data_IF_987714276381
#
_entry.id   IF_987714276381
#
_cell.length_a   1.000
_cell.length_b   1.000
_cell.length_c   1.000
_cell.angle_alpha   90.00
_cell.angle_beta   90.00
_cell.angle_gamma   90.00
#
_symmetry.space_group_name_H-M   'P 1'
#
loop_
_entity.id
_entity.type
_entity.pdbx_description
1 polymer ?
#
# COMPACT_ATOMS: atom_id res chain seq x y z
N UNK A 1 -0.46 14.18 22.64
CA UNK A 1 0.23 14.82 21.38
C UNK A 1 -0.33 16.49 21.78
N UNK A 2 1.35 17.17 21.41
CA UNK A 2 1.71 18.85 21.39
C UNK A 2 0.65 19.14 20.39
N UNK A 3 -0.39 19.81 20.72
CA UNK A 3 -1.21 20.54 19.39
C UNK A 3 -0.39 21.48 18.31
N UNK A 4 0.30 20.61 17.95
CA UNK A 4 0.87 21.42 16.77
C UNK A 4 0.35 22.46 15.94
N UNK A 5 0.40 23.93 15.89
CA UNK A 5 -0.17 24.56 14.68
C UNK A 5 -1.31 24.28 13.67
N UNK A 6 -2.03 24.33 13.76
CA UNK A 6 -2.90 24.17 12.79
C UNK A 6 -2.22 24.20 11.34
N UNK A 7 -1.88 23.20 10.32
CA UNK A 7 -1.26 22.99 8.97
C UNK A 7 -2.11 24.05 8.44
N UNK A 8 -1.70 25.66 7.77
CA UNK A 8 -1.78 26.09 7.38
C UNK A 8 -1.64 25.36 5.89
N UNK A 9 -3.21 25.97 4.71
CA UNK A 9 -3.15 24.62 3.58
C UNK A 9 -1.89 25.21 3.06
N UNK A 10 -1.12 25.98 2.93
CA UNK A 10 0.47 25.80 2.10
C UNK A 10 1.14 24.74 2.12
N UNK A 11 1.53 24.29 1.32
CA UNK A 11 2.51 23.34 1.30
C UNK A 11 3.90 23.72 2.18
N UNK A 12 4.14 22.79 2.67
CA UNK A 12 5.80 23.11 3.33
C UNK A 12 6.83 23.71 2.49
N UNK A 13 7.65 24.77 2.23
CA UNK A 13 8.89 25.13 2.48
C UNK A 13 9.66 23.49 2.05
N UNK A 14 10.10 23.29 0.48
CA UNK A 14 10.94 22.24 0.24
C UNK A 14 9.93 20.96 -0.15
N UNK A 15 8.90 20.89 -0.22
CA UNK A 15 7.79 19.70 -0.23
C UNK A 15 7.84 18.97 -1.88
N UNK A 16 8.04 20.29 -3.06
CA UNK A 16 8.75 19.75 -3.99
C UNK A 16 10.24 19.73 -4.44
N UNK A 17 10.97 19.45 -3.92
CA UNK A 17 12.21 18.59 -3.46
C UNK A 17 12.25 17.07 -3.84
N UNK A 18 11.50 16.51 -2.32
CA UNK A 18 11.51 15.11 -2.69
C UNK A 18 10.67 14.64 -3.67
N UNK A 19 9.31 15.12 -4.03
CA UNK A 19 8.13 15.12 -4.70
C UNK A 19 9.06 15.11 -6.54
N UNK A 20 9.56 16.14 -6.66
CA UNK A 20 10.30 16.41 -7.65
C UNK A 20 11.50 15.08 -8.38
N UNK A 21 12.13 15.22 -7.29
CA UNK A 21 13.33 14.09 -7.42
C UNK A 21 12.46 12.50 -7.40
N UNK A 22 11.93 12.29 -6.63
CA UNK A 22 11.29 11.08 -6.71
C UNK A 22 10.39 10.97 -8.23
N UNK A 23 9.77 11.75 -8.34
CA UNK A 23 9.31 11.93 -10.54
C UNK A 23 10.12 11.81 -10.93
N UNK A 24 11.36 12.44 -11.25
CA UNK A 24 12.37 12.28 -12.08
C UNK A 24 12.76 11.14 -11.98
N UNK A 25 13.22 10.27 -11.18
CA UNK A 25 14.15 8.87 -11.15
C UNK A 25 12.88 7.80 -11.57
N UNK A 26 11.63 8.23 -10.66
CA UNK A 26 10.81 7.05 -11.82
C UNK A 26 10.53 7.42 -13.38
N UNK A 27 10.80 8.59 -14.14
CA UNK A 27 10.27 9.06 -15.45
C UNK A 27 11.52 8.26 -16.28
N UNK A 28 12.23 7.75 -15.25
CA UNK A 28 13.80 6.90 -16.33
C UNK A 28 13.02 6.04 -17.06
N UNK A 29 14.01 6.07 -18.04
CA UNK A 29 13.06 4.54 -19.07
C UNK A 29 11.60 4.44 -19.17
N UNK A 30 10.55 5.55 -19.41
CA UNK A 30 9.14 5.58 -18.83
C UNK A 30 8.60 5.14 -20.29
N UNK A 31 9.53 5.03 -21.18
CA UNK A 31 8.91 4.64 -22.55
C UNK A 31 9.53 2.84 -22.90
N UNK A 32 9.99 2.49 -22.35
CA UNK A 32 10.91 1.17 -22.50
C UNK A 32 9.90 0.44 -22.20
N UNK A 33 9.64 -1.25 -23.15
CA UNK A 33 8.76 -2.01 -23.53
C UNK A 33 8.58 -2.19 -22.00
N UNK A 34 7.28 -3.19 -21.89
CA UNK A 34 7.58 -3.89 -20.70
C UNK A 34 8.48 -5.21 -20.18
N UNK A 35 9.24 -5.13 -20.13
CA UNK A 35 10.55 -5.75 -19.89
C UNK A 35 11.21 -5.36 -18.75
N UNK A 36 12.37 -6.93 -18.41
CA UNK A 36 12.39 -6.34 -17.18
C UNK A 36 12.05 -7.71 -15.42
N UNK A 37 12.64 -6.72 -14.69
CA UNK A 37 12.34 -8.08 -13.61
C UNK A 37 10.86 -7.99 -13.00
N UNK A 38 9.98 -9.05 -12.87
CA UNK A 38 8.70 -9.67 -13.02
C UNK A 38 8.01 -9.47 -14.40
N UNK A 39 8.73 -9.21 -15.59
CA UNK A 39 8.00 -9.04 -17.14
C UNK A 39 6.44 -9.49 -17.49
N UNK A 40 6.99 -10.80 -16.96
CA UNK A 40 5.63 -11.39 -17.06
C UNK A 40 4.20 -10.96 -16.12
N UNK A 41 4.12 -10.61 -15.41
CA UNK A 41 3.34 -10.01 -14.32
C UNK A 41 3.22 -8.69 -14.51
N UNK A 42 3.77 -7.61 -15.35
CA UNK A 42 3.91 -6.23 -15.76
C UNK A 42 2.83 -6.77 -17.57
N UNK A 43 3.26 -7.68 -18.22
CA UNK A 43 2.63 -8.16 -19.59
C UNK A 43 1.10 -8.70 -19.40
N UNK A 44 0.90 -9.09 -18.34
CA UNK A 44 -0.45 -9.61 -18.07
C UNK A 44 -1.17 -8.35 -17.50
N UNK A 45 -0.88 -7.53 -16.81
CA UNK A 45 -1.31 -6.13 -16.19
C UNK A 45 -1.72 -5.35 -17.41
N UNK A 46 -0.79 -4.97 -18.44
CA UNK A 46 -0.68 -4.79 -19.60
C UNK A 46 -2.22 -5.01 -20.13
N UNK A 47 -1.50 -6.69 -20.44
CA UNK A 47 -2.99 -6.97 -21.28
C UNK A 47 -4.39 -6.93 -20.72
N UNK A 48 -4.59 -7.11 -19.30
CA UNK A 48 -5.99 -6.71 -18.77
C UNK A 48 -6.60 -5.79 -19.31
N UNK A 49 -5.89 -4.54 -19.20
CA UNK A 49 -5.98 -2.92 -19.28
C UNK A 49 -6.35 -2.76 -21.21
N UNK A 50 -5.37 -3.84 -21.87
CA UNK A 50 -5.82 -3.59 -23.28
C UNK A 50 -7.29 -4.07 -23.66
N UNK A 51 -7.53 -5.44 -23.34
CA UNK A 51 -8.64 -6.06 -22.67
C UNK A 51 -9.86 -5.27 -22.37
N UNK A 52 -9.62 -4.68 -21.27
CA UNK A 52 -10.93 -3.66 -20.47
C UNK A 52 -10.88 -2.74 -21.72
N UNK A 53 -9.97 -1.69 -22.16
CA UNK A 53 -10.19 -0.93 -23.24
C UNK A 53 -10.96 -1.49 -24.60
N UNK A 54 -10.25 -2.92 -25.19
CA UNK A 54 -10.85 -2.81 -27.13
C UNK A 54 -12.25 -3.43 -26.37
N UNK A 55 -11.93 -4.35 -25.71
CA UNK A 55 -13.31 -5.41 -25.45
C UNK A 55 -14.24 -4.51 -24.85
N UNK A 56 -14.12 -3.78 -23.73
CA UNK A 56 -15.46 -3.00 -23.19
C UNK A 56 -15.68 -3.20 -21.93
N UNK A 57 -14.92 -4.74 -21.63
CA UNK A 57 -15.28 -5.69 -20.40
C UNK A 57 -15.58 -4.93 -19.08
N UNK A 58 -16.61 -4.95 -18.18
CA UNK A 58 -16.77 -4.73 -16.87
C UNK A 58 -15.57 -5.17 -16.50
N UNK A 59 -15.02 -3.98 -15.10
CA UNK A 59 -13.80 -4.18 -14.17
C UNK A 59 -13.87 -6.03 -13.70
N UNK A 60 -15.20 -6.03 -13.35
CA UNK A 60 -15.18 -7.91 -12.50
C UNK A 60 -14.94 -8.78 -13.91
N UNK A 61 -14.66 -8.67 -14.94
CA UNK A 61 -14.24 -9.50 -16.06
C UNK A 61 -12.74 -9.22 -16.54
N UNK A 62 -11.81 -9.56 -15.50
CA UNK A 62 -10.42 -9.20 -15.62
C UNK A 62 -10.03 -10.25 -16.95
N UNK A 63 -9.34 -10.35 -18.49
CA UNK A 63 -9.01 -10.76 -19.35
C UNK A 63 -7.33 -11.06 -19.51
N UNK A 64 -6.66 -12.30 -19.76
CA UNK A 64 -4.85 -12.37 -20.13
C UNK A 64 -5.30 -13.37 -21.85
N UNK A 65 -4.09 -13.04 -21.46
CA UNK A 65 -3.79 -13.58 -23.11
C UNK A 65 -2.79 -15.17 -23.53
N UNK A 66 -2.36 -15.42 -22.15
CA UNK A 66 -2.24 -17.02 -22.04
C UNK A 66 -2.94 -18.14 -21.82
N UNK A 67 -4.63 -17.79 -22.33
CA UNK A 67 -5.75 -18.33 -21.92
C UNK A 67 -5.59 -19.70 -23.05
N UNK A 68 -4.96 -19.69 -24.01
CA UNK A 68 -5.37 -20.30 -25.44
C UNK A 68 -6.16 -19.92 -25.99
N UNK A 69 -7.20 -21.17 -26.54
CA UNK A 69 -8.44 -20.74 -27.15
C UNK A 69 -9.59 -20.24 -26.42
N UNK A 70 -9.13 -20.13 -24.92
CA UNK A 70 -10.35 -20.31 -23.85
C UNK A 70 -10.35 -18.03 -24.09
N UNK A 71 -11.64 -17.77 -23.77
CA UNK A 71 -11.90 -16.36 -23.83
C UNK A 71 -10.99 -15.52 -22.72
N UNK A 72 -10.11 -16.02 -22.05
CA UNK A 72 -8.95 -15.51 -20.98
C UNK A 72 -9.06 -14.93 -19.90
N UNK A 73 -10.31 -15.42 -19.38
CA UNK A 73 -10.70 -14.48 -18.44
C UNK A 73 -10.25 -15.64 -16.77
N UNK A 74 -10.03 -14.38 -15.83
CA UNK A 74 -8.96 -15.09 -14.96
C UNK A 74 -9.20 -14.64 -13.59
N UNK A 75 -9.09 -15.70 -12.90
CA UNK A 75 -8.59 -15.35 -11.15
C UNK A 75 -7.87 -14.04 -11.00
N UNK A 76 -7.94 -13.31 -10.44
CA UNK A 76 -7.08 -12.38 -10.02
C UNK A 76 -7.56 -11.47 -8.85
N UNK A 77 -6.29 -10.70 -8.31
CA UNK A 77 -6.51 -9.50 -7.49
C UNK A 77 -7.42 -8.58 -8.23
N UNK A 78 -8.05 -7.65 -7.50
CA UNK A 78 -8.97 -6.80 -7.74
C UNK A 78 -8.11 -5.47 -8.89
N UNK A 79 -8.99 -5.81 -10.16
CA UNK A 79 -8.41 -5.17 -11.17
C UNK A 79 -7.90 -3.47 -11.68
N UNK A 80 -8.13 -2.97 -10.38
CA UNK A 80 -8.15 -1.47 -10.13
C UNK A 80 -7.29 -0.81 -11.61
N UNK A 81 -6.32 -1.53 -10.73
CA UNK A 81 -4.94 -0.74 -11.90
C UNK A 81 -5.05 -0.95 -12.96
N UNK A 82 -5.33 -2.19 -13.81
CA UNK A 82 -5.01 -1.85 -14.92
C UNK A 82 -6.55 -1.32 -15.93
N UNK A 83 -8.01 -1.13 -15.38
CA UNK A 83 -8.91 -0.96 -15.53
C UNK A 83 -8.73 0.90 -15.57
N UNK A 84 -8.42 1.79 -14.76
CA UNK A 84 -7.95 3.17 -14.75
C UNK A 84 -6.77 2.81 -15.95
N UNK A 85 -5.78 2.43 -16.17
CA UNK A 85 -4.94 2.30 -17.46
C UNK A 85 -5.74 1.97 -18.79
N UNK A 86 -7.12 1.35 -18.75
CA UNK A 86 -7.83 1.51 -19.99
C UNK A 86 -8.61 2.76 -20.60
N UNK A 87 -8.60 3.13 -19.39
CA UNK A 87 -9.36 4.69 -19.48
C UNK A 87 -8.43 5.72 -19.88
N UNK A 88 -6.88 5.79 -19.41
CA UNK A 88 -5.55 6.07 -20.13
C UNK A 88 -5.68 5.93 -21.71
N UNK A 89 -5.71 4.22 -22.06
CA UNK A 89 -5.74 4.22 -23.32
C UNK A 89 -6.94 4.64 -24.40
N UNK A 90 -7.88 4.43 -23.81
CA UNK A 90 -9.16 5.27 -24.62
C UNK A 90 -8.79 6.31 -24.41
N UNK A 91 -8.00 7.27 -24.55
CA UNK A 91 -8.09 8.97 -24.40
C UNK A 91 -7.04 8.73 -25.38
N UNK A 92 -5.87 8.29 -25.43
CA UNK A 92 -4.76 8.60 -25.90
C UNK A 92 -3.95 7.15 -27.00
N UNK A 93 -4.82 6.79 -26.83
CA UNK A 93 -4.39 4.81 -27.95
C UNK A 93 -3.22 3.81 -26.81
N UNK A 94 -3.00 2.88 -27.44
CA UNK A 94 -2.22 2.02 -27.06
C UNK A 94 -0.73 2.28 -26.83
N UNK A 95 -0.28 2.93 -25.33
CA UNK A 95 1.20 3.06 -24.91
C UNK A 95 1.50 2.66 -23.72
N UNK A 96 2.45 1.77 -23.80
CA UNK A 96 3.11 1.51 -22.71
C UNK A 96 3.16 2.36 -21.17
N UNK A 97 3.83 4.06 -21.73
CA UNK A 97 4.21 4.96 -20.83
C UNK A 97 2.75 5.57 -20.23
N UNK A 98 1.55 5.49 -20.88
CA UNK A 98 0.48 6.16 -20.15
C UNK A 98 0.12 4.66 -18.65
N UNK A 99 0.59 3.50 -18.73
CA UNK A 99 0.52 2.40 -17.57
C UNK A 99 1.19 2.90 -16.87
N UNK A 100 2.80 3.40 -17.00
CA UNK A 100 3.95 3.29 -16.21
C UNK A 100 3.95 5.09 -15.71
N UNK A 101 3.26 5.98 -16.62
CA UNK A 101 2.80 7.71 -15.85
C UNK A 101 1.70 7.63 -15.05
N UNK A 102 0.87 6.70 -15.26
CA UNK A 102 0.09 6.27 -13.83
C UNK A 102 0.60 5.81 -12.22
N UNK A 103 1.40 4.58 -12.75
CA UNK A 103 2.64 4.84 -11.77
C UNK A 103 3.18 5.68 -10.96
N UNK A 104 3.40 6.63 -12.28
CA UNK A 104 4.61 7.68 -11.39
C UNK A 104 3.83 8.55 -10.67
N UNK A 105 2.35 8.81 -11.26
CA UNK A 105 1.95 10.17 -10.63
C UNK A 105 1.32 9.62 -9.27
N UNK A 106 1.07 8.51 -8.99
CA UNK A 106 0.54 7.57 -7.60
C UNK A 106 1.77 7.43 -6.83
N UNK A 107 2.90 7.33 -7.06
CA UNK A 107 4.14 7.34 -6.63
C UNK A 107 4.37 8.79 -5.85
N UNK A 108 4.23 9.97 -7.25
CA UNK A 108 4.25 11.14 -6.22
C UNK A 108 3.44 11.51 -5.60
N UNK A 109 1.99 11.30 -5.50
CA UNK A 109 0.85 11.74 -4.12
C UNK A 109 0.82 10.88 -3.25
N UNK A 110 1.83 9.53 -3.35
CA UNK A 110 2.79 8.83 -1.88
C UNK A 110 3.64 9.85 -1.00
N UNK A 111 4.32 10.18 -2.08
CA UNK A 111 5.75 11.07 -1.38
C UNK A 111 5.31 12.08 -0.51
N UNK A 112 4.24 12.76 -1.50
CA UNK A 112 3.29 13.48 -0.96
C UNK A 112 2.42 13.70 0.48
N UNK A 113 1.84 12.17 0.40
CA UNK A 113 1.55 11.94 2.23
C UNK A 113 2.00 11.61 2.71
N UNK A 114 3.11 10.73 2.51
CA UNK A 114 4.59 10.19 3.40
C UNK A 114 4.48 11.55 3.94
N UNK A 115 4.88 12.41 3.44
CA UNK A 115 5.39 14.03 3.94
C UNK A 115 4.42 14.52 4.92
N UNK A 116 3.51 14.49 4.59
CA UNK A 116 2.29 15.07 5.66
C UNK A 116 1.89 14.60 6.77
N UNK A 117 2.36 12.35 6.64
CA UNK A 117 2.35 12.03 7.68
C UNK A 117 2.85 11.96 8.98
N UNK A 118 4.25 11.66 8.32
CA UNK A 118 5.76 12.09 8.70
C UNK A 118 5.37 13.50 9.77
N UNK A 119 5.47 14.41 9.05
CA UNK A 119 4.94 16.24 9.37
C UNK A 119 4.34 16.14 10.80
N UNK A 120 2.94 15.28 10.33
CA UNK A 120 1.98 15.49 11.67
C UNK A 120 1.86 14.72 12.90
N UNK A 121 2.97 13.51 12.77
CA UNK A 121 3.30 12.07 13.58
C UNK A 121 4.94 12.26 14.26
N UNK A 122 5.52 13.18 13.42
CA UNK A 122 6.99 13.52 14.05
C UNK A 122 7.40 14.53 13.84
N UNK A 123 6.98 15.62 13.24
CA UNK A 123 7.35 16.83 12.98
C UNK A 123 7.91 17.01 11.80
N UNK A 124 8.10 18.83 11.13
CA UNK A 124 8.05 18.75 9.83
C UNK A 124 9.46 18.35 9.32
N UNK A 125 10.27 18.43 10.14
CA UNK A 125 11.86 17.78 9.66
C UNK A 125 11.58 15.99 9.35
N UNK A 126 11.09 15.53 10.47
CA UNK A 126 11.05 13.97 10.10
C UNK A 126 10.24 13.66 9.08
N UNK A 127 9.18 13.94 8.36
CA UNK A 127 8.25 14.34 7.91
C UNK A 127 8.77 14.59 6.17
N UNK A 128 10.31 15.38 5.88
CA UNK A 128 10.64 15.71 4.83
C UNK A 128 11.40 14.79 4.57
N UNK A 129 12.37 14.54 5.34
CA UNK A 129 13.24 13.21 5.17
C UNK A 129 12.90 11.94 5.12
N UNK A 130 11.32 11.80 5.94
CA UNK A 130 10.65 9.96 5.29
C UNK A 130 10.58 10.44 3.89
N UNK A 131 9.83 11.49 3.32
CA UNK A 131 9.48 11.77 1.94
C UNK A 131 10.39 12.01 0.91
N UNK A 132 11.67 12.29 1.54
CA UNK A 132 12.81 12.39 0.75
C UNK A 132 13.71 10.29 0.53
N UNK A 133 13.37 10.06 1.62
CA UNK A 133 14.10 8.73 2.02
C UNK A 133 12.71 7.32 1.37
N UNK A 134 11.97 7.99 0.90
CA UNK A 134 10.86 7.37 -0.44
C UNK A 134 10.88 7.46 -1.35
N UNK A 135 11.17 8.83 -2.09
CA UNK A 135 11.56 9.17 -2.93
C UNK A 135 12.82 8.63 -4.01
N UNK A 136 13.82 8.29 -2.90
CA UNK A 136 15.05 7.69 -3.54
C UNK A 136 15.74 6.18 -2.99
N UNK A 137 14.07 5.49 -2.43
CA UNK A 137 14.31 3.97 -1.97
C UNK A 137 14.41 3.14 -3.56
N UNK A 138 15.18 2.30 -3.96
CA UNK A 138 15.84 1.89 -4.97
C UNK A 138 14.50 0.83 -5.37
N UNK A 139 14.02 0.10 -4.26
CA UNK A 139 12.55 -0.76 -4.56
C UNK A 139 11.28 0.08 -4.84
N UNK A 140 10.80 1.32 -4.01
CA UNK A 140 10.04 2.64 -4.16
C UNK A 140 10.30 3.14 -5.81
N UNK A 141 11.25 2.93 -6.29
CA UNK A 141 11.59 4.04 -7.56
C UNK A 141 11.25 3.24 -8.56
N UNK A 142 11.42 1.28 -8.33
CA UNK A 142 11.79 0.15 -8.86
C UNK A 142 10.14 0.08 -9.42
N UNK A 143 9.25 0.13 -8.35
CA UNK A 143 7.73 -0.19 -8.52
C UNK A 143 7.06 0.71 -8.74
N UNK A 144 7.38 2.26 -8.47
CA UNK A 144 6.76 3.42 -9.17
C UNK A 144 6.99 3.73 -10.18
N UNK A 145 7.50 2.80 -11.53
CA UNK A 145 7.10 2.77 -12.56
C UNK A 145 7.13 1.87 -13.40
N UNK A 146 6.19 1.09 -12.71
CA UNK A 146 6.26 -0.73 -13.21
C UNK A 146 4.98 -0.06 -13.79
N UNK A 147 4.47 -1.25 -14.72
CA UNK A 147 3.21 -1.72 -14.97
C UNK A 147 2.69 -2.60 -13.87
N UNK A 148 2.46 -2.44 -13.14
CA UNK A 148 1.91 -3.01 -11.72
C UNK A 148 1.04 -1.91 -10.73
N UNK A 149 0.55 -2.61 -10.14
CA UNK A 149 -0.97 -2.16 -8.71
C UNK A 149 -0.23 -1.62 -7.62
N UNK A 150 1.70 -1.90 -7.44
CA UNK A 150 2.07 -1.68 -6.83
C UNK A 150 2.29 0.13 -5.81
N UNK A 151 2.23 0.65 -7.04
CA UNK A 151 2.11 2.20 -6.93
C UNK A 151 1.11 2.80 -6.58
N UNK A 152 0.12 2.12 -6.87
CA UNK A 152 -1.65 2.62 -6.64
C UNK A 152 -1.56 1.84 -4.72
N UNK A 153 -1.54 0.75 -5.07
CA UNK A 153 -1.69 0.27 -3.45
C UNK A 153 -1.12 1.27 -2.53
N UNK A 154 0.21 1.85 -2.54
CA UNK A 154 1.03 2.37 -1.62
C UNK A 154 -0.03 3.61 -1.32
N UNK A 155 -0.78 4.18 -2.95
CA UNK A 155 -1.00 5.34 -2.77
C UNK A 155 -2.29 5.01 -1.61
N UNK A 156 -3.07 4.00 -2.07
CA UNK A 156 -4.43 3.86 -1.58
C UNK A 156 -3.72 3.70 0.14
N UNK A 157 -3.10 3.22 0.83
CA UNK A 157 -2.64 2.45 2.03
C UNK A 157 -1.92 3.85 2.85
N UNK A 158 -1.19 5.04 1.72
CA UNK A 158 -1.08 6.15 2.66
C UNK A 158 -2.47 7.06 2.54
N UNK A 159 -3.39 7.52 2.05
CA UNK A 159 -4.62 7.36 1.95
C UNK A 159 -5.20 7.43 3.10
N UNK A 160 -5.62 5.81 3.35
CA UNK A 160 -6.38 5.22 4.42
C UNK A 160 -5.85 5.98 5.84
N UNK A 161 -4.62 5.79 6.49
CA UNK A 161 -3.48 6.81 7.21
C UNK A 161 -4.00 7.97 7.37
N UNK A 162 -3.74 9.11 6.51
CA UNK A 162 -4.21 10.11 6.34
C UNK A 162 -5.40 10.45 6.81
N UNK A 163 -6.43 9.57 5.90
CA UNK A 163 -7.81 9.88 6.43
C UNK A 163 -8.01 9.92 7.45
N UNK A 164 -7.77 8.51 8.56
CA UNK A 164 -7.86 8.40 9.61
C UNK A 164 -7.37 9.23 10.48
N UNK A 165 -6.01 9.81 10.18
CA UNK A 165 -5.53 10.89 10.73
C UNK A 165 -6.28 12.21 11.08
N UNK A 166 -6.46 12.43 9.83
CA UNK A 166 -7.59 13.74 9.47
C UNK A 166 -8.64 13.91 10.33
N UNK A 167 -9.56 12.52 10.62
CA UNK A 167 -10.54 12.48 10.84
C UNK A 167 -10.56 12.29 12.39
N UNK A 168 -9.76 11.68 13.13
CA UNK A 168 -9.42 11.73 15.04
C UNK A 168 -8.86 13.88 14.85
N UNK A 169 -8.54 13.88 14.04
CA UNK A 169 -8.61 15.64 14.69
C UNK A 169 -9.53 16.70 14.14
N UNK A 170 -10.26 16.28 13.22
CA UNK A 170 -11.21 17.17 12.50
C UNK A 170 -12.60 16.55 13.09
N UNK A 171 -12.96 15.63 12.98
CA UNK A 171 -14.13 14.66 12.81
C UNK A 171 -15.14 15.05 11.57
N UNK A 172 -14.11 15.25 10.59
CA UNK A 172 -15.03 15.14 9.21
C UNK A 172 -15.47 14.25 8.26
N UNK A 173 -16.75 13.88 7.86
CA UNK A 173 -17.02 12.97 7.56
C UNK A 173 -16.04 12.65 5.53
N UNK A 174 -15.84 13.01 5.27
CA UNK A 174 -14.96 12.95 4.27
C UNK A 174 -13.43 12.41 4.65
N UNK A 175 -13.04 12.40 5.83
CA UNK A 175 -11.88 12.24 5.87
C UNK A 175 -11.89 10.38 6.48
N UNK A 176 -12.62 10.41 7.28
CA UNK A 176 -13.38 8.75 7.25
C UNK A 176 -13.45 8.17 6.25
N UNK A 177 -14.29 8.24 5.34
CA UNK A 177 -15.06 8.13 3.86
C UNK A 177 -13.61 7.69 2.96
N UNK A 178 -12.59 9.08 2.85
CA UNK A 178 -11.30 8.70 2.27
C UNK A 178 -10.09 7.84 3.07
N UNK A 179 -10.42 7.36 4.46
CA UNK A 179 -9.53 6.53 4.99
C UNK A 179 -10.09 5.00 4.92
N UNK A 180 -11.60 4.51 4.79
CA UNK A 180 -12.36 3.59 4.20
C UNK A 180 -12.04 3.34 2.71
N UNK A 181 -11.78 4.20 2.11
CA UNK A 181 -11.65 3.91 0.47
C UNK A 181 -10.51 3.52 0.75
N UNK A 182 -9.42 3.92 0.57
CA UNK A 182 -8.22 3.78 0.87
C UNK A 182 -7.47 2.30 1.80
N UNK A 183 -8.38 2.20 2.67
CA UNK A 183 -8.22 0.47 3.08
C UNK A 183 -8.91 -0.22 2.51
N UNK A 184 -10.27 -0.41 2.20
CA UNK A 184 -10.72 -1.13 0.78
C UNK A 184 -10.22 -1.42 -0.20
N UNK A 185 -9.69 -0.06 -0.73
CA UNK A 185 -9.41 -0.45 -1.94
C UNK A 185 -7.55 -0.95 -1.91
N UNK A 186 -6.66 -0.94 -1.06
CA UNK A 186 -5.93 -1.52 -1.00
C UNK A 186 -6.10 -3.17 -0.79
N UNK A 187 -6.90 -3.46 0.25
CA UNK A 187 -7.09 -4.90 0.73
C UNK A 187 -7.98 -5.23 -0.62
N UNK A 188 -8.14 -4.74 -1.31
CA UNK A 188 -9.26 -5.31 -2.88
C UNK A 188 -7.86 -5.60 -3.74
N UNK A 189 -6.87 -4.88 -4.27
CA UNK A 189 -5.72 -4.77 -4.46
C UNK A 189 -4.34 -5.95 -4.18
N UNK A 190 -4.70 -5.73 -2.78
CA UNK A 190 -4.15 -7.07 -2.52
C UNK A 190 -4.60 -7.26 -1.27
N UNK A 191 -4.65 -8.62 -0.35
CA UNK A 191 -5.52 -9.02 0.33
C UNK A 191 -4.00 -8.67 1.67
N UNK A 192 -3.30 -8.98 1.65
CA UNK A 192 -2.03 -8.71 2.37
C UNK A 192 -2.50 -7.33 3.38
N UNK A 193 -2.35 -6.27 2.77
CA UNK A 193 -2.42 -4.84 3.55
C UNK A 193 -3.28 -4.78 4.41
N UNK A 194 -4.97 -5.79 4.57
CA UNK A 194 -5.45 -5.90 5.95
C UNK A 194 -4.93 -6.24 7.31
N UNK A 195 -3.69 -6.96 7.07
CA UNK A 195 -2.26 -7.57 8.20
C UNK A 195 -1.35 -6.43 8.39
N UNK A 196 -0.41 -5.85 7.45
CA UNK A 196 0.01 -4.57 7.68
C UNK A 196 -0.25 -3.14 7.91
N UNK A 197 -1.15 -2.85 6.91
CA UNK A 197 -2.05 -1.64 7.34
C UNK A 197 -2.99 -1.56 8.17
N UNK A 198 -3.46 -2.57 9.00
CA UNK A 198 -4.54 -2.48 9.53
C UNK A 198 -3.82 -2.68 11.05
N UNK A 199 -3.33 -2.86 11.49
CA UNK A 199 -2.14 -2.27 12.18
C UNK A 199 -1.75 -1.26 12.96
N UNK A 200 -1.04 -0.16 11.93
CA UNK A 200 -0.95 0.63 12.04
C UNK A 200 -2.05 1.61 12.39
N UNK A 201 -3.25 1.37 11.49
CA UNK A 201 -4.93 2.04 11.16
C UNK A 201 -5.40 1.68 12.74
N UNK A 202 -5.17 0.50 13.84
CA UNK A 202 -5.85 0.29 14.81
C UNK A 202 -4.80 1.26 15.99
N UNK A 203 -3.39 1.07 15.39
CA UNK A 203 -2.88 2.06 16.42
C UNK A 203 -3.10 3.30 16.42
N UNK A 204 -3.30 4.44 15.37
CA UNK A 204 -3.55 5.53 15.23
C UNK A 204 -5.24 5.78 15.82
N UNK A 205 -5.80 4.94 15.92
CA UNK A 205 -7.14 5.15 16.71
C UNK A 205 -6.80 5.01 18.00
N UNK A 206 -6.28 4.08 18.63
CA UNK A 206 -6.03 4.10 20.46
C UNK A 206 -5.03 5.11 20.79
N UNK A 207 -4.18 6.05 19.92
CA UNK A 207 -3.11 6.52 20.60
C UNK A 207 -4.03 7.84 20.52
N UNK A 208 -4.68 8.71 20.25
CA UNK A 208 -5.28 9.74 19.58
C UNK A 208 -5.58 10.28 21.16
N UNK A 209 -6.55 9.12 21.76
CA UNK A 209 -6.93 9.28 23.02
C UNK A 209 -5.87 9.96 24.29
N UNK A 210 -4.60 9.94 24.20
CA UNK A 210 -3.45 9.71 24.28
C UNK A 210 -2.78 11.24 25.36
N UNK A 211 -3.17 11.84 26.34
CA UNK A 211 -2.95 13.33 27.01
C UNK A 211 -1.85 12.71 28.07
N UNK A 212 -1.69 11.73 27.95
CA UNK A 212 -0.50 11.22 29.20
C UNK A 212 1.05 10.81 28.41
N UNK A 213 2.00 11.12 28.85
CA UNK A 213 2.98 10.16 29.14
C UNK A 213 3.25 8.80 29.57
N UNK A 214 3.06 8.01 29.23
CA UNK A 214 3.27 6.57 30.16
C UNK A 214 2.42 5.78 30.53
N UNK A 215 1.25 5.90 29.32
CA UNK A 215 -0.21 4.93 29.32
C UNK A 215 0.43 3.56 29.67
N UNK A 216 -0.07 2.85 30.57
CA UNK A 216 0.56 1.52 30.57
C UNK A 216 -0.33 0.63 29.77
N UNK A 217 0.31 -0.32 29.13
CA UNK A 217 -0.65 -1.52 28.73
C UNK A 217 -1.84 -1.89 28.85
N UNK A 218 -2.35 -1.40 30.61
CA UNK A 218 -3.84 -1.97 30.90
C UNK A 218 -4.33 -0.64 30.21
N UNK A 219 -4.09 1.09 29.87
CA UNK A 219 -4.94 1.71 29.27
C UNK A 219 -5.03 1.64 27.76
N UNK A 220 -4.22 0.49 27.19
CA UNK A 220 -4.38 0.21 25.84
C UNK A 220 -5.71 -0.95 25.09
N UNK A 221 -5.77 -1.65 26.47
CA UNK A 221 -6.69 -2.56 26.22
C UNK A 221 -7.80 -2.42 26.30
N UNK A 222 -8.12 -1.28 27.40
CA UNK A 222 -9.33 -0.70 27.83
C UNK A 222 -9.59 0.22 26.71
N UNK A 223 -8.58 1.17 26.20
CA UNK A 223 -9.06 1.70 24.56
C UNK A 223 -9.78 0.36 23.75
N UNK A 224 -9.12 -0.30 23.65
CA UNK A 224 -8.82 -1.34 22.43
C UNK A 224 -10.94 -2.01 23.12
N UNK A 225 -10.92 -2.06 24.12
CA UNK A 225 -12.57 -2.36 24.30
C UNK A 225 -13.52 -1.49 24.21
N UNK A 226 -13.03 -0.69 24.13
CA UNK A 226 -14.04 1.01 24.36
C UNK A 226 -14.16 0.96 22.57
N UNK A 227 -13.09 1.01 21.77
CA UNK A 227 -13.56 0.86 20.76
C UNK A 227 -14.14 -0.57 20.11
N UNK A 228 -13.97 -1.70 20.30
CA UNK A 228 -14.73 -2.44 19.53
C UNK A 228 -16.47 -2.47 20.12
N UNK A 229 -16.60 -1.49 21.18
CA UNK A 229 -17.87 -1.27 21.59
C UNK A 229 -18.60 0.28 20.48
N UNK A 230 -17.74 0.90 19.83
CA UNK A 230 -17.97 1.60 19.08
C UNK A 230 -19.18 1.24 17.46
N UNK A 231 -20.33 1.40 17.11
CA UNK A 231 -20.75 0.69 15.74
C UNK A 231 -19.68 1.13 14.75
N UNK A 232 -19.68 1.93 14.65
CA UNK A 232 -18.71 2.75 13.72
C UNK A 232 -17.53 2.34 13.14
N UNK A 233 -16.51 1.15 14.15
CA UNK A 233 -15.60 0.56 13.96
C UNK A 233 -16.24 -0.55 12.97
N UNK A 234 -17.17 -1.56 13.90
CA UNK A 234 -17.70 -2.60 13.33
C UNK A 234 -18.28 -2.20 11.60
N UNK A 235 -18.75 -0.86 11.66
CA UNK A 235 -19.04 -0.50 10.13
C UNK A 235 -18.18 -0.54 9.22
N UNK A 236 -16.77 0.39 10.05
CA UNK A 236 -15.55 0.71 8.81
C UNK A 236 -15.01 -1.01 8.53
N UNK A 237 -15.01 -1.79 9.88
CA UNK A 237 -13.99 -3.17 9.33
C UNK A 237 -14.88 -4.16 8.62
N UNK A 238 -16.11 -4.13 8.82
CA UNK A 238 -17.10 -5.26 8.47
C UNK A 238 -17.58 -4.69 6.72
N UNK A 239 -17.87 -3.49 6.57
CA UNK A 239 -17.83 -3.06 5.17
C UNK A 239 -16.56 -3.47 4.44
N UNK A 240 -15.30 -2.90 4.94
CA UNK A 240 -14.08 -3.61 4.12
C UNK A 240 -14.18 -4.87 3.85
N UNK A 241 -14.17 -5.96 5.06
CA UNK A 241 -13.97 -7.16 4.91
C UNK A 241 -14.91 -8.15 3.89
N UNK A 242 -15.96 -7.33 4.19
CA UNK A 242 -17.30 -7.75 3.38
C UNK A 242 -17.01 -7.85 1.77
N UNK A 243 -16.83 -6.90 1.37
CA UNK A 243 -16.55 -5.99 0.28
C UNK A 243 -14.89 -6.97 -0.60
N UNK A 244 -13.94 -6.99 0.32
CA UNK A 244 -12.93 -7.62 0.35
C UNK A 244 -12.99 -9.21 -0.24
N UNK A 245 -13.98 -10.10 1.15
CA UNK A 245 -14.29 -11.50 0.42
C UNK A 245 -15.28 -11.63 -0.55
N UNK A 246 -16.19 -10.64 -0.36
CA UNK A 246 -17.13 -11.03 -2.07
C UNK A 246 -16.21 -10.85 -3.02
N UNK A 247 -15.49 -10.14 -3.46
CA UNK A 247 -14.65 -10.37 -4.91
C UNK A 247 -13.81 -11.59 -4.63
N UNK A 248 -12.82 -11.40 -3.77
CA UNK A 248 -12.16 -12.88 -3.59
C UNK A 248 -13.04 -14.11 -3.89
N UNK A 249 -14.06 -14.14 -3.55
CA UNK A 249 -14.70 -15.32 -3.53
C UNK A 249 -15.42 -15.21 -5.13
N UNK A 250 -16.05 -14.04 -5.33
CA UNK A 250 -16.08 -13.95 -7.36
C UNK A 250 -14.50 -14.56 -7.81
N UNK A 251 -13.68 -14.43 -7.34
CA UNK A 251 -12.77 -14.41 -8.31
C UNK A 251 -12.22 -16.05 -8.59
N UNK A 252 -12.23 -16.24 -7.63
CA UNK A 252 -12.10 -17.31 -7.45
C UNK A 252 -13.13 -18.55 -7.75
N UNK A 253 -14.39 -18.47 -7.84
CA UNK A 253 -15.41 -18.56 -8.82
C UNK A 253 -15.05 -18.90 -10.43
N UNK A 254 -14.89 -17.33 -10.92
CA UNK A 254 -14.42 -17.49 -11.95
C UNK A 254 -13.26 -18.26 -12.36
N UNK A 255 -12.23 -18.15 -11.79
CA UNK A 255 -10.77 -19.32 -12.10
C UNK A 255 -11.21 -20.56 -12.18
N UNK A 256 -12.38 -21.32 -11.73
CA UNK A 256 -12.70 -22.03 -11.49
C UNK A 256 -13.30 -22.39 -12.66
N UNK A 257 -14.17 -21.54 -13.14
CA UNK A 257 -15.22 -21.70 -14.54
C UNK A 257 -14.23 -21.61 -15.52
N UNK A 258 -12.68 -20.69 -15.72
CA UNK A 258 -12.32 -20.49 -16.79
C UNK A 258 -10.73 -21.24 -16.52
N UNK A 259 -10.22 -22.42 -15.48
CA UNK A 259 -9.27 -22.53 -15.27
C UNK A 259 -8.26 -22.14 -15.43
N UNK A 260 -7.99 -20.45 -15.18
CA UNK A 260 -6.72 -19.49 -15.16
C UNK A 260 -6.75 -18.62 -13.90
N UNK A 261 -5.81 -19.20 -13.02
CA UNK A 261 -5.77 -18.17 -11.80
C UNK A 261 -4.30 -17.49 -12.08
N UNK A 262 -3.95 -16.21 -11.56
CA UNK A 262 -2.82 -15.92 -10.95
C UNK A 262 -2.48 -16.12 -9.70
N UNK A 263 -3.06 -17.22 -9.19
CA UNK A 263 -2.10 -18.16 -7.89
C UNK A 263 -2.36 -17.42 -6.73
N UNK A 264 -3.56 -16.58 -6.32
CA UNK A 264 -3.93 -16.44 -5.18
C UNK A 264 -4.08 -17.72 -4.32
N UNK A 265 -5.02 -18.86 -4.89
CA UNK A 265 -5.27 -20.14 -3.86
C UNK A 265 -4.74 -21.13 -5.04
N UNK A 266 -4.03 -21.24 -6.18
CA UNK A 266 -3.44 -22.32 -6.98
C UNK A 266 -2.41 -22.74 -7.11
N UNK A 267 -1.11 -21.36 -6.68
CA UNK A 267 0.08 -21.80 -7.33
C UNK A 267 1.16 -22.34 -6.18
N UNK A 268 1.13 -23.48 -5.96
CA UNK A 268 2.10 -24.15 -5.42
C UNK A 268 2.19 -23.73 -3.65
N UNK A 269 1.70 -24.42 -2.65
CA UNK A 269 1.99 -26.04 -2.28
C UNK A 269 3.02 -25.57 -1.00
N UNK A 270 4.09 -24.64 -1.98
CA UNK A 270 5.47 -25.00 -0.97
C UNK A 270 5.82 -23.76 -0.40
N UNK A 271 4.81 -22.49 -0.57
CA UNK A 271 5.34 -21.00 0.10
C UNK A 271 5.19 -20.53 1.56
N UNK A 272 3.79 -21.56 2.28
CA UNK A 272 3.92 -21.31 3.72
C UNK A 272 4.19 -22.08 4.63
N UNK A 273 5.35 -22.98 4.53
CA UNK A 273 5.60 -24.07 5.04
C UNK A 273 6.31 -23.32 6.42
N UNK A 274 5.75 -24.02 8.01
CA UNK A 274 6.19 -23.31 8.77
C UNK A 274 7.28 -23.41 9.23
N UNK A 275 7.92 -24.53 8.42
CA UNK A 275 9.73 -24.65 8.45
C UNK A 275 10.70 -23.65 7.51
N UNK A 276 10.03 -22.23 6.62
CA UNK A 276 10.89 -21.64 6.15
C UNK A 276 10.80 -20.44 6.71
N UNK A 277 9.70 -20.03 8.18
CA UNK A 277 9.41 -19.83 9.16
C UNK A 277 10.60 -19.42 10.55
N UNK A 278 10.40 -20.71 10.68
CA UNK A 278 11.64 -21.17 11.11
C UNK A 278 13.24 -21.60 10.84
N UNK A 279 13.43 -21.27 9.65
CA UNK A 279 14.53 -21.29 9.22
C UNK A 279 15.36 -19.77 9.05
N UNK A 280 16.50 -19.66 10.11
CA UNK A 280 17.23 -18.64 10.04
C UNK A 280 17.95 -17.83 8.47
N UNK A 281 18.12 -18.96 7.86
CA UNK A 281 18.84 -18.41 6.81
C UNK A 281 17.84 -17.78 5.44
N UNK A 282 16.28 -17.62 5.86
CA UNK A 282 15.34 -17.24 5.51
C UNK A 282 15.32 -16.30 6.26
N UNK A 283 15.43 -15.88 7.14
CA UNK A 283 15.66 -14.09 7.62
C UNK A 283 16.69 -13.29 7.23
N UNK A 284 17.93 -14.00 7.60
CA UNK A 284 19.20 -13.73 6.87
C UNK A 284 19.16 -13.07 5.15
N UNK A 285 18.18 -13.61 5.00
CA UNK A 285 18.48 -13.33 3.32
C UNK A 285 16.95 -12.03 3.13
N UNK A 286 16.05 -12.35 4.18
CA UNK A 286 15.14 -11.38 3.89
C UNK A 286 15.88 -9.64 4.91
N UNK A 287 15.95 -9.30 5.77
CA UNK A 287 16.97 -8.91 6.26
C UNK A 287 17.81 -8.16 5.81
N UNK A 288 18.73 -8.84 5.15
CA UNK A 288 19.90 -8.01 3.31
C UNK A 288 19.37 -7.76 2.68
N UNK A 289 17.92 -8.38 1.81
CA UNK A 289 17.08 -7.47 0.63
C UNK A 289 16.32 -6.10 1.60
N UNK A 290 15.86 -6.11 2.76
CA UNK A 290 15.56 -4.85 3.23
C UNK A 290 16.64 -3.81 3.31
N UNK A 291 17.78 -4.24 3.76
CA UNK A 291 19.04 -3.53 4.01
C UNK A 291 19.21 -2.72 2.45
N UNK A 292 19.75 -4.00 1.52
CA UNK A 292 20.02 -3.58 0.61
C UNK A 292 19.24 -2.91 -1.03
N UNK A 293 18.14 -3.32 -0.72
CA UNK A 293 16.79 -3.07 -1.65
C UNK A 293 16.09 -1.91 -1.15
N UNK A 294 15.93 -1.84 -0.44
CA UNK A 294 14.65 -1.14 0.59
C UNK A 294 15.05 0.26 1.09
N UNK A 295 16.18 0.05 1.91
CA UNK A 295 17.07 0.91 2.76
C UNK A 295 18.18 1.88 1.94
N UNK A 296 18.92 1.39 0.88
CA UNK A 296 19.94 1.16 0.40
C UNK A 296 20.84 1.20 1.38
N UNK A 297 21.35 0.08 2.49
CA UNK A 297 22.05 0.54 3.33
C UNK A 297 22.16 1.40 4.25
N UNK A 298 21.88 2.47 3.74
CA UNK A 298 22.57 3.98 4.17
C UNK A 298 21.38 4.18 4.96
N UNK A 299 20.00 3.84 5.01
CA UNK A 299 18.51 3.85 5.60
C UNK A 299 18.72 3.23 6.58
N UNK A 300 19.82 1.85 6.90
CA UNK A 300 19.63 0.92 8.50
C UNK A 300 19.86 1.93 9.46
N UNK A 301 20.84 2.44 9.38
CA UNK A 301 21.23 3.34 10.61
C UNK A 301 20.24 4.71 10.80
N UNK A 302 19.59 4.95 10.21
CA UNK A 302 18.48 6.31 10.42
C UNK A 302 17.40 5.72 10.90
N UNK A 303 17.26 4.47 10.42
CA UNK A 303 15.77 3.48 10.91
C UNK A 303 15.75 3.17 12.46
N UNK A 304 17.22 2.56 12.87
CA UNK A 304 17.56 2.40 14.44
C UNK A 304 17.59 3.53 14.98
N UNK A 305 17.89 4.65 14.79
CA UNK A 305 18.33 5.58 15.50
C UNK A 305 16.25 6.41 15.52
N UNK A 306 15.92 6.12 14.23
CA UNK A 306 14.39 6.80 14.46
C UNK A 306 13.36 5.62 15.30
N UNK A 307 13.55 4.69 15.53
CA UNK A 307 13.45 3.50 16.03
C UNK A 307 13.50 3.63 17.73
N UNK A 308 14.58 4.30 18.01
CA UNK A 308 15.35 4.52 19.12
C UNK A 308 14.43 5.98 19.70
N UNK A 309 14.26 7.00 19.12
CA UNK A 309 14.27 8.04 19.71
C UNK A 309 12.66 8.26 19.13
N UNK A 310 11.93 7.42 18.51
CA UNK A 310 10.40 7.24 18.92
C UNK A 310 10.02 6.39 19.83
N UNK A 311 10.83 5.17 20.49
CA UNK A 311 10.09 4.19 21.31
C UNK A 311 9.62 5.09 22.38
N UNK A 312 9.55 5.79 22.89
CA UNK A 312 8.26 6.34 23.83
C UNK A 312 7.40 7.39 23.61
N UNK A 313 7.52 7.41 22.62
CA UNK A 313 5.97 8.51 21.67
C UNK A 313 4.99 7.83 21.45
N UNK A 314 3.69 8.05 21.23
CA UNK A 314 2.73 7.76 20.37
C UNK A 314 2.84 7.34 19.40
N UNK A 315 3.13 8.50 18.66
CA UNK A 315 4.05 8.28 17.00
C UNK A 315 4.52 6.85 16.91
N UNK A 316 5.74 6.80 17.62
CA UNK A 316 6.46 5.56 18.02
C UNK A 316 5.57 4.23 17.83
N UNK A 317 4.61 3.97 18.59
CA UNK A 317 3.74 2.69 18.55
C UNK A 317 2.96 2.71 17.21
N UNK A 318 2.73 3.58 16.46
CA UNK A 318 2.08 3.29 15.29
C UNK A 318 3.32 2.93 13.80
N UNK A 319 4.37 3.52 13.92
CA UNK A 319 5.54 2.96 13.24
C UNK A 319 5.79 1.65 13.42
N UNK A 320 6.04 1.43 14.69
CA UNK A 320 6.12 -0.17 15.44
C UNK A 320 5.54 -1.02 14.88
N UNK A 321 3.87 -0.68 15.08
CA UNK A 321 2.62 -1.42 14.79
C UNK A 321 2.75 -1.66 13.16
N UNK A 322 3.61 -0.83 12.43
CA UNK A 322 3.64 -1.23 10.74
C UNK A 322 4.82 -1.89 10.57
N UNK A 323 5.98 -1.89 11.45
CA UNK A 323 6.54 -2.64 10.68
C UNK A 323 6.65 -4.37 10.87
N UNK A 324 5.82 -4.39 12.31
CA UNK A 324 5.06 -5.70 12.91
C UNK A 324 4.16 -6.26 11.62
N UNK A 325 3.30 -5.40 11.16
CA UNK A 325 2.51 -5.59 10.18
C UNK A 325 3.21 -6.03 9.07
N UNK A 326 4.36 -5.58 8.53
CA UNK A 326 5.06 -5.56 7.47
C UNK A 326 5.72 -7.18 7.70
N UNK A 327 6.14 -7.48 8.81
CA UNK A 327 7.07 -8.81 9.59
C UNK A 327 6.28 -9.97 8.81
N UNK A 328 4.91 -9.78 9.81
CA UNK A 328 3.48 -10.49 9.55
C UNK A 328 3.70 -10.94 8.51
N UNK A 329 2.99 -10.11 7.45
CA UNK A 329 2.96 -9.83 5.86
C UNK A 329 4.33 -11.19 5.21
N UNK A 330 5.33 -10.89 5.52
CA UNK A 330 6.56 -11.47 5.00
C UNK A 330 6.17 -12.64 5.48
N UNK A 331 6.07 -13.31 6.62
CA UNK A 331 6.49 -14.59 7.26
C UNK A 331 5.00 -15.24 6.65
N UNK A 332 3.75 -14.41 6.10
CA UNK A 332 2.35 -15.31 5.56
C UNK A 332 2.36 -15.54 3.85
N UNK A 333 3.71 -14.72 3.68
CA UNK A 333 4.32 -14.41 1.91
C UNK A 333 5.17 -15.21 1.76
N UNK A 334 6.13 -16.22 3.21
CA UNK A 334 7.17 -16.93 2.57
C UNK A 334 6.71 -18.23 2.69
#
# INVERSE_FOLDING_TARGET
>A
MRRHPALSGTPPEGVWLPIGIGTLLRLVQIWMPVLGVHSWRQADTAAMARHFWQAGTPIWLPQIDWGGASAGFVESEFPLYPYLVSWLYGLAGLHEWLARGLSVVCSGLTIWLVIRLGRRWFGAEAGWWGGMAFAIAPLGVYFGRTVQAEALLLLCAAAALEGLSLWQQHHRLWAITLSWIGFTAAALIKVIPLLWLGLPLLMVQLTTDSEAPGSSCKSLVQRFIKLLQKPGFWLYIGTSLATVAAWYWYAHQLGQQSGLSFGFWGSGSDRSSLSLVLDGSSWGNLLLRIALRLLAVVGVPFLVLGIRQSWNQASGSVAISGLVGMLLCTLATM
#
